data_IF_374819684318
#
_entry.id   IF_374819684318
#
_cell.length_a   1.000
_cell.length_b   1.000
_cell.length_c   1.000
_cell.angle_alpha   90.00
_cell.angle_beta   90.00
_cell.angle_gamma   90.00
#
_symmetry.space_group_name_H-M   'P 1'
#
loop_
_entity.id
_entity.type
_entity.pdbx_description
1 polymer ?
#
# COMPACT_ATOMS: atom_id res chain seq x y z
N UNK A 1 20.97 -6.93 -22.91
CA UNK A 1 20.11 -6.75 -22.22
C UNK A 1 20.25 -5.72 -20.77
N UNK A 2 20.04 -5.12 -20.77
CA UNK A 2 20.43 -4.35 -19.08
C UNK A 2 19.08 -4.75 -18.25
N UNK A 3 19.05 -5.70 -17.75
CA UNK A 3 17.84 -5.40 -16.48
C UNK A 3 17.81 -4.51 -15.42
N UNK A 4 17.46 -2.86 -15.84
CA UNK A 4 17.93 -2.09 -15.53
C UNK A 4 16.53 -2.77 -14.18
N UNK A 5 17.02 -3.29 -12.82
CA UNK A 5 15.97 -3.64 -12.05
C UNK A 5 16.08 -2.34 -10.91
N UNK A 6 14.91 -1.77 -11.21
CA UNK A 6 14.06 -0.43 -11.05
C UNK A 6 14.11 -0.73 -9.58
N UNK A 7 14.30 -0.07 -8.09
CA UNK A 7 14.17 -0.73 -6.63
C UNK A 7 12.53 -0.07 -6.57
N UNK A 8 11.42 -0.75 -6.09
CA UNK A 8 10.27 -0.19 -5.58
C UNK A 8 10.10 0.99 -5.27
N UNK A 9 11.07 1.52 -4.23
CA UNK A 9 11.17 2.60 -3.37
C UNK A 9 11.36 3.83 -4.57
N UNK A 10 11.79 4.01 -5.42
CA UNK A 10 12.09 4.56 -6.56
C UNK A 10 11.02 4.86 -7.31
N UNK A 11 10.22 4.07 -7.71
CA UNK A 11 8.66 4.22 -7.79
C UNK A 11 7.93 5.24 -6.79
N UNK A 12 8.00 4.96 -5.60
CA UNK A 12 7.13 5.02 -4.52
C UNK A 12 6.60 6.22 -4.96
N UNK A 13 7.63 7.32 -4.57
CA UNK A 13 7.46 8.35 -4.78
C UNK A 13 6.49 9.29 -5.54
N UNK A 14 6.79 8.40 -6.99
CA UNK A 14 5.75 9.00 -8.47
C UNK A 14 4.18 8.27 -8.52
N UNK A 15 4.04 7.53 -7.03
CA UNK A 15 2.88 7.28 -7.33
C UNK A 15 1.80 8.20 -6.02
N UNK A 16 2.58 8.76 -4.94
CA UNK A 16 2.26 9.30 -4.47
C UNK A 16 1.35 10.85 -4.96
N UNK A 17 -0.37 11.05 -4.50
CA UNK A 17 -0.81 11.98 -5.28
C UNK A 17 -1.02 13.16 -4.71
N UNK A 18 -1.33 14.45 -5.49
CA UNK A 18 -2.03 15.58 -4.13
C UNK A 18 -2.69 15.15 -3.58
N UNK A 19 -3.79 14.65 -3.51
CA UNK A 19 -4.78 14.56 -2.88
C UNK A 19 -4.28 13.22 -1.54
N UNK A 20 -3.20 12.77 -1.57
CA UNK A 20 -3.23 11.63 -0.60
C UNK A 20 -2.91 12.29 1.36
N UNK A 21 -3.64 12.28 2.04
CA UNK A 21 -3.35 13.01 3.29
C UNK A 21 -2.43 11.93 3.82
N UNK A 22 -2.55 10.50 4.05
CA UNK A 22 -1.74 9.38 4.65
C UNK A 22 -1.63 8.43 3.80
N UNK A 23 -0.20 7.83 4.04
CA UNK A 23 0.21 6.76 3.20
C UNK A 23 0.72 5.39 3.82
N UNK A 24 0.24 4.57 3.55
CA UNK A 24 0.42 3.24 4.25
C UNK A 24 1.27 1.94 3.25
N UNK A 25 2.53 1.90 3.97
CA UNK A 25 3.67 1.50 3.66
C UNK A 25 4.39 0.12 4.64
N UNK A 26 4.59 -0.81 3.38
CA UNK A 26 5.95 -1.69 4.14
C UNK A 26 6.93 -1.15 4.74
N UNK A 27 7.54 -2.05 5.47
CA UNK A 27 8.76 -1.94 6.27
C UNK A 27 10.25 -1.61 5.10
N UNK A 28 10.43 -2.39 3.71
CA UNK A 28 10.74 -1.55 3.02
C UNK A 28 10.98 -0.52 2.25
N UNK A 29 10.12 0.48 2.56
CA UNK A 29 9.56 1.60 2.36
C UNK A 29 10.01 2.46 3.61
N UNK A 30 10.81 2.08 4.66
CA UNK A 30 10.91 2.86 5.35
C UNK A 30 12.18 4.43 5.53
N UNK A 31 12.87 4.61 4.20
CA UNK A 31 13.88 5.32 3.79
C UNK A 31 12.81 6.58 3.01
N UNK A 32 11.72 6.09 2.85
CA UNK A 32 10.95 7.20 1.20
C UNK A 32 10.11 8.35 2.03
N UNK A 33 9.91 8.76 3.67
CA UNK A 33 10.21 10.11 3.47
C UNK A 33 11.32 11.35 3.81
N UNK A 34 12.36 10.42 3.83
CA UNK A 34 13.59 11.00 3.83
C UNK A 34 13.88 11.45 2.08
N UNK A 35 12.92 11.34 0.95
CA UNK A 35 13.95 10.68 0.01
C UNK A 35 13.80 12.66 -0.60
N UNK A 36 15.30 13.12 -1.11
CA UNK A 36 15.04 14.31 -1.66
C UNK A 36 13.34 14.97 -2.59
N UNK A 37 13.15 14.02 -3.33
CA UNK A 37 11.77 14.16 -4.56
C UNK A 37 10.41 13.86 -3.50
N UNK A 38 10.77 13.47 -2.47
CA UNK A 38 9.63 14.16 -1.20
C UNK A 38 9.54 15.26 -0.83
N UNK A 39 11.23 15.92 0.06
CA UNK A 39 11.52 16.81 0.86
C UNK A 39 11.13 17.91 -0.13
N UNK A 40 11.06 18.23 -1.23
CA UNK A 40 11.61 19.06 -1.96
C UNK A 40 10.01 19.37 -2.49
N UNK A 41 8.73 18.72 -2.22
CA UNK A 41 7.54 18.89 -2.91
C UNK A 41 6.99 19.23 -1.42
N UNK A 42 6.52 20.62 -1.25
CA UNK A 42 5.70 20.91 0.17
C UNK A 42 4.73 19.95 0.62
N UNK A 43 3.55 19.29 -0.51
CA UNK A 43 2.47 18.41 -0.23
C UNK A 43 3.48 17.09 0.47
N UNK A 44 3.73 16.81 -0.18
CA UNK A 44 4.35 15.06 -0.12
C UNK A 44 5.08 15.15 1.45
N UNK A 45 5.41 16.48 1.70
CA UNK A 45 6.41 16.64 2.75
C UNK A 45 5.67 16.69 4.31
N UNK A 46 4.17 16.77 4.02
CA UNK A 46 3.21 17.11 4.90
C UNK A 46 2.32 15.92 4.83
N UNK A 47 2.34 14.97 4.25
CA UNK A 47 1.63 13.66 4.77
C UNK A 47 2.27 12.58 5.56
N UNK A 48 1.77 11.87 6.05
CA UNK A 48 1.46 11.42 7.45
C UNK A 48 1.72 10.11 6.61
N UNK A 49 3.19 9.68 6.77
CA UNK A 49 4.07 8.12 6.56
C UNK A 49 3.75 7.44 7.81
N UNK A 50 2.63 6.27 7.30
CA UNK A 50 2.96 5.10 8.91
C UNK A 50 3.43 4.27 8.38
N UNK A 51 4.53 3.92 8.05
CA UNK A 51 5.26 2.42 7.73
C UNK A 51 5.44 1.40 8.73
N UNK A 52 5.57 0.65 8.53
CA UNK A 52 5.17 -0.71 9.39
C UNK A 52 6.45 -1.22 9.86
N UNK A 53 6.92 -1.12 10.88
CA UNK A 53 8.77 -1.12 11.57
C UNK A 53 9.01 -2.55 11.24
N UNK A 54 10.28 -2.82 11.14
CA UNK A 54 10.98 -4.40 10.47
C UNK A 54 10.63 -4.77 12.42
N UNK A 55 10.08 -6.23 12.72
CA UNK A 55 9.97 -7.37 13.88
C UNK A 55 11.67 -6.63 14.06
N UNK A 56 12.23 -6.53 13.60
CA UNK A 56 13.67 -7.00 14.47
C UNK A 56 13.99 -5.80 15.34
N UNK A 57 13.20 -4.39 14.99
CA UNK A 57 13.48 -3.16 15.36
C UNK A 57 12.04 -2.83 16.49
N UNK A 58 11.17 -3.42 16.72
CA UNK A 58 9.86 -3.89 17.85
C UNK A 58 11.12 -4.45 18.98
N UNK A 59 12.21 -3.57 19.77
CA UNK A 59 12.80 -4.09 20.56
C UNK A 59 11.75 -4.16 22.11
N UNK A 60 11.91 -5.71 22.64
CA UNK A 60 10.96 -5.91 24.14
C UNK A 60 11.50 -4.49 25.14
N UNK A 61 11.01 -3.80 24.99
CA UNK A 61 11.27 -2.40 26.22
C UNK A 61 10.14 -3.13 27.26
N UNK A 62 10.98 -2.92 28.45
CA UNK A 62 10.49 -3.44 29.82
C UNK A 62 9.60 -2.89 30.74
N UNK A 63 8.39 -2.29 29.26
CA UNK A 63 6.92 -1.82 30.12
C UNK A 63 6.12 -3.10 29.31
N UNK A 64 5.58 -3.64 29.78
CA UNK A 64 4.17 -4.43 29.36
C UNK A 64 3.20 -3.86 28.57
N UNK A 65 2.97 -2.63 29.33
CA UNK A 65 2.20 -1.81 28.38
C UNK A 65 2.25 -1.05 27.39
N UNK A 66 3.30 -0.81 27.16
CA UNK A 66 4.23 0.11 26.06
C UNK A 66 4.34 -1.05 25.24
N UNK A 67 4.40 -2.27 25.34
CA UNK A 67 4.99 -3.28 23.78
C UNK A 67 3.15 -3.64 23.19
N UNK A 68 2.39 -3.67 24.00
CA UNK A 68 0.70 -4.03 23.77
C UNK A 68 0.37 -2.69 22.68
N UNK A 69 0.81 -1.46 23.32
CA UNK A 69 0.17 -0.21 22.31
C UNK A 69 1.65 -0.15 21.16
N UNK A 70 2.30 -0.65 20.57
CA UNK A 70 3.11 -0.61 19.83
C UNK A 70 2.71 -1.98 18.90
N UNK A 71 2.10 -2.58 19.58
CA UNK A 71 1.70 -3.80 18.60
C UNK A 71 0.65 -3.76 18.24
N UNK A 72 -0.22 -3.17 18.94
CA UNK A 72 -1.58 -2.66 18.12
C UNK A 72 -1.43 -1.35 17.07
N UNK A 73 -0.92 -0.37 17.18
CA UNK A 73 -0.31 0.65 16.08
C UNK A 73 0.27 -0.18 14.84
N UNK A 74 0.88 -1.17 14.98
CA UNK A 74 1.38 -2.27 14.22
C UNK A 74 0.45 -2.82 13.28
N UNK A 75 -0.55 -3.63 13.94
CA UNK A 75 -1.36 -4.23 13.68
C UNK A 75 -2.72 -3.69 13.19
N UNK A 76 -2.82 -2.49 13.62
CA UNK A 76 -3.88 -1.77 13.11
C UNK A 76 -3.59 -0.90 11.60
N UNK A 77 -2.29 -0.95 11.12
CA UNK A 77 -1.26 -0.77 10.02
C UNK A 77 -1.07 -1.45 9.16
N UNK A 78 -1.20 -2.82 9.69
CA UNK A 78 -1.09 -4.25 8.90
C UNK A 78 -2.54 -4.20 8.30
N UNK A 79 -3.63 -4.26 9.03
CA UNK A 79 -5.26 -4.17 8.75
C UNK A 79 -5.37 -3.27 7.63
N UNK A 80 -4.79 -2.52 7.42
CA UNK A 80 -5.18 -1.38 6.49
C UNK A 80 -5.00 -1.79 5.08
N UNK A 81 -3.29 -2.27 5.43
CA UNK A 81 -2.63 -2.81 4.07
C UNK A 81 -3.14 -3.93 3.82
N UNK A 82 -3.62 -4.86 4.45
CA UNK A 82 -4.23 -6.23 3.97
C UNK A 82 -5.64 -6.21 3.17
N UNK A 83 -6.21 -4.70 3.05
CA UNK A 83 -7.29 -4.72 2.62
C UNK A 83 -6.94 -4.19 0.60
N UNK A 84 -5.62 -3.88 0.46
CA UNK A 84 -5.06 -3.92 -0.81
C UNK A 84 -4.72 -5.31 -1.37
N UNK A 85 -3.92 -5.94 -0.35
CA UNK A 85 -3.60 -7.41 0.03
C UNK A 85 -5.13 -8.14 -1.15
N UNK A 86 -5.79 -7.67 -0.70
CA UNK A 86 -7.33 -8.58 -0.83
C UNK A 86 -7.81 -8.33 -2.12
N UNK A 87 -7.81 -7.33 -2.51
CA UNK A 87 -7.71 -7.02 -3.90
C UNK A 87 -6.89 -7.76 -4.64
N UNK A 88 -5.65 -7.83 -4.88
CA UNK A 88 -4.95 -8.68 -5.36
C UNK A 88 -4.90 -9.96 -5.48
N UNK A 89 -5.50 -10.52 -4.17
CA UNK A 89 -5.72 -11.85 -3.95
C UNK A 89 -6.86 -12.03 -4.94
N UNK A 90 -7.75 -11.57 -5.23
CA UNK A 90 -9.24 -11.51 -6.04
C UNK A 90 -8.84 -11.70 -7.15
N UNK A 91 -8.10 -10.81 -7.74
CA UNK A 91 -7.02 -10.89 -9.08
C UNK A 91 -6.36 -12.26 -9.22
N UNK A 92 -5.74 -12.29 -8.57
CA UNK A 92 -4.99 -13.99 -8.65
C UNK A 92 -5.40 -14.97 -8.51
N UNK A 93 -6.28 -14.87 -7.50
CA UNK A 93 -6.94 -16.56 -7.47
C UNK A 93 -8.63 -16.40 -8.27
N UNK A 94 -9.43 -15.34 -7.87
CA UNK A 94 -10.74 -15.44 -8.39
C UNK A 94 -10.90 -15.16 -10.56
N UNK A 95 -9.47 -14.08 -10.25
CA UNK A 95 -10.19 -14.33 -11.87
C UNK A 95 -9.00 -14.73 -12.43
N UNK A 96 -8.08 -15.72 -11.51
CA UNK A 96 -7.00 -16.52 -12.37
C UNK A 96 -5.82 -15.74 -13.36
N UNK A 97 -6.00 -14.50 -12.51
CA UNK A 97 -4.14 -13.57 -13.22
C UNK A 97 -3.16 -14.57 -12.85
N UNK A 98 -2.29 -15.33 -13.74
CA UNK A 98 -1.12 -15.67 -13.21
C UNK A 98 -0.34 -15.16 -14.23
N UNK A 99 -0.21 -14.71 -15.00
CA UNK A 99 1.05 -14.08 -16.18
C UNK A 99 1.04 -13.10 -17.17
N UNK A 100 1.21 -12.08 -17.56
CA UNK A 100 0.72 -11.33 -18.71
C UNK A 100 0.45 -12.66 -20.04
N UNK A 101 -0.78 -12.20 -20.66
CA UNK A 101 -1.42 -12.84 -22.22
C UNK A 101 -1.14 -12.29 -23.16
N UNK A 102 -1.13 -11.31 -23.90
CA UNK A 102 -0.12 -10.44 -24.35
C UNK A 102 0.32 -9.62 -24.64
N UNK A 103 0.77 -9.54 -26.01
CA UNK A 103 1.58 -8.93 -26.73
C UNK A 103 1.72 -7.41 -26.41
N UNK A 104 2.63 -6.94 -25.64
CA UNK A 104 2.87 -5.70 -25.48
C UNK A 104 2.49 -5.26 -24.05
N UNK A 105 2.74 -3.78 -23.78
CA UNK A 105 3.07 -3.05 -22.05
C UNK A 105 1.32 -3.13 -22.77
N UNK A 106 0.99 -2.51 -23.06
CA UNK A 106 -0.72 -1.42 -23.14
C UNK A 106 -1.48 -2.28 -23.04
N UNK A 107 -1.67 -3.97 -23.78
CA UNK A 107 -2.42 -4.29 -23.98
C UNK A 107 -2.74 -5.39 -22.66
N UNK A 108 -1.67 -5.42 -21.81
CA UNK A 108 -1.63 -5.79 -20.51
C UNK A 108 -2.00 -5.07 -19.54
N UNK A 109 -1.48 -3.81 -19.29
CA UNK A 109 -2.00 -2.67 -18.50
C UNK A 109 -3.81 -2.22 -18.86
N UNK A 110 -3.90 -2.53 -19.54
CA UNK A 110 -5.85 -2.13 -20.04
C UNK A 110 -6.26 -4.10 -19.46
N UNK A 111 -5.63 -4.54 -19.46
CA UNK A 111 -6.22 -5.81 -19.12
C UNK A 111 -6.46 -5.52 -17.16
N UNK A 112 -5.01 -5.16 -16.98
CA UNK A 112 -5.23 -4.82 -15.73
C UNK A 112 -5.86 -4.21 -14.72
N UNK A 113 -5.83 -3.00 -15.74
CA UNK A 113 -7.20 -1.92 -15.12
C UNK A 113 -8.39 -2.72 -15.03
N UNK A 114 -9.11 -3.37 -16.01
CA UNK A 114 -10.35 -4.14 -16.10
C UNK A 114 -10.23 -5.24 -14.92
N UNK A 115 -9.68 -5.97 -14.39
CA UNK A 115 -9.33 -6.92 -13.55
C UNK A 115 -9.46 -6.65 -12.01
N UNK A 116 -8.78 -4.80 -12.18
CA UNK A 116 -8.60 -4.22 -10.72
C UNK A 116 -9.91 -3.44 -10.94
N UNK A 117 -10.47 -3.01 -11.93
CA UNK A 117 -12.06 -2.77 -11.47
C UNK A 117 -12.99 -3.61 -11.02
N UNK A 118 -12.80 -4.54 -11.89
CA UNK A 118 -14.11 -5.53 -11.30
C UNK A 118 -13.68 -6.12 -9.75
N UNK A 119 -12.46 -6.73 -9.68
CA UNK A 119 -11.99 -6.79 -7.95
C UNK A 119 -12.78 -5.94 -7.16
N UNK A 120 -12.58 -4.94 -7.56
CA UNK A 120 -13.21 -3.44 -6.53
C UNK A 120 -14.72 -3.42 -6.60
N UNK A 121 -15.44 -4.26 -7.98
CA UNK A 121 -17.13 -3.62 -7.76
C UNK A 121 -17.16 -4.91 -6.84
N UNK A 122 -16.66 -6.03 -7.12
CA UNK A 122 -16.89 -7.33 -6.61
C UNK A 122 -16.73 -7.44 -4.91
N UNK A 123 -15.55 -6.82 -4.33
CA UNK A 123 -15.43 -6.20 -3.23
C UNK A 123 -16.39 -5.35 -2.72
N UNK A 124 -17.03 -4.35 -3.09
CA UNK A 124 -18.23 -3.05 -2.60
C UNK A 124 -19.45 -4.22 -2.52
N UNK A 125 -19.65 -5.51 -3.92
CA UNK A 125 -21.11 -6.06 -3.70
C UNK A 125 -20.74 -6.98 -2.42
N UNK A 126 -19.96 -7.53 -1.77
CA UNK A 126 -19.55 -8.61 -0.73
C UNK A 126 -19.54 -7.99 0.34
N UNK A 127 -18.72 -6.52 0.13
CA UNK A 127 -18.74 -5.83 2.14
C UNK A 127 -20.34 -5.54 2.30
N UNK A 128 -21.09 -5.42 1.77
CA UNK A 128 -22.38 -4.56 1.98
C UNK A 128 -22.73 -3.47 2.33
N UNK A 129 -22.80 -2.54 1.94
CA UNK A 129 -23.05 -0.75 2.08
C UNK A 129 -22.12 -1.12 3.31
N UNK A 130 -20.94 -1.01 3.98
CA UNK A 130 -20.42 -0.48 5.00
C UNK A 130 -20.31 1.23 4.47
N UNK A 131 -20.85 2.47 5.24
CA UNK A 131 -20.97 3.95 4.73
C UNK A 131 -19.36 3.75 5.19
N UNK A 132 -18.81 4.56 4.43
CA UNK A 132 -17.46 5.17 4.80
C UNK A 132 -16.94 5.89 6.38
N UNK A 133 -16.32 5.43 7.13
CA UNK A 133 -16.87 6.03 8.29
C UNK A 133 -15.79 7.35 8.01
N UNK A 134 -16.89 8.54 8.49
CA UNK A 134 -16.70 9.79 8.50
C UNK A 134 -15.27 10.27 9.18
N UNK A 135 -14.69 10.64 8.22
CA UNK A 135 -13.38 10.98 8.68
C UNK A 135 -13.56 12.54 9.98
N UNK A 136 -13.64 12.31 11.20
CA UNK A 136 -13.59 12.44 11.92
C UNK A 136 -12.54 14.39 11.38
N UNK A 137 -13.02 15.41 11.49
CA UNK A 137 -11.64 16.66 11.45
C UNK A 137 -11.41 16.90 12.59
#
# INVERSE_FOLDING_TARGET
MCRCSIHDVNIAAKLIREDDDVVYSDSGYWGLPKRPEIQENEHKSKIDYRINRHPSQIKTADAYTRINWEKKIEHDKSSIRSKVEHVLLIVKRDFGYKKVAYRGLEKNLNRLYFLFASANILMYLRGGHKEPIPIAG
#
